data_IF_895772807766
#
_entry.id   IF_895772807766
#
_cell.length_a   1.000
_cell.length_b   1.000
_cell.length_c   1.000
_cell.angle_alpha   90.00
_cell.angle_beta   90.00
_cell.angle_gamma   90.00
#
_symmetry.space_group_name_H-M   'P 1'
#
loop_
_entity.id
_entity.type
_entity.pdbx_description
1 polymer ?
#
# COMPACT_ATOMS: atom_id res chain seq x y z
N UNK A 1 5.09 -13.76 8.97
CA UNK A 1 4.29 -14.07 7.67
C UNK A 1 5.52 -14.05 6.40
N UNK A 2 5.66 -15.22 5.51
CA UNK A 2 6.41 -15.51 4.39
C UNK A 2 5.68 -15.64 2.90
N UNK A 3 6.47 -14.48 2.38
CA UNK A 3 5.65 -14.22 0.91
C UNK A 3 6.71 -14.96 0.09
N UNK A 4 5.62 -15.89 -0.73
CA UNK A 4 5.82 -16.45 -2.01
C UNK A 4 5.67 -15.79 -3.70
N UNK A 5 6.15 -15.68 -4.54
CA UNK A 5 6.09 -14.89 -6.17
C UNK A 5 4.97 -16.28 -6.64
N UNK A 6 4.26 -16.46 -7.18
CA UNK A 6 3.69 -17.26 -8.23
C UNK A 6 3.49 -16.85 -9.48
N UNK A 7 2.48 -17.67 -10.34
CA UNK A 7 1.94 -17.13 -11.47
C UNK A 7 2.85 -16.32 -12.95
N UNK A 8 4.06 -17.55 -13.30
CA UNK A 8 4.78 -17.00 -13.90
C UNK A 8 4.48 -17.38 -15.36
N UNK A 9 3.08 -17.95 -15.91
CA UNK A 9 2.38 -17.75 -17.07
C UNK A 9 2.75 -17.06 -17.84
N UNK A 10 3.14 -15.57 -17.63
CA UNK A 10 3.44 -14.67 -18.54
C UNK A 10 5.25 -14.35 -18.24
N UNK A 11 5.80 -15.27 -17.54
CA UNK A 11 7.31 -14.63 -17.17
C UNK A 11 7.94 -15.29 -19.13
N UNK A 12 9.00 -14.29 -19.26
CA UNK A 12 9.92 -14.33 -20.01
C UNK A 12 11.39 -14.05 -19.62
N UNK A 13 12.56 -14.87 -20.53
CA UNK A 13 13.83 -14.93 -20.36
C UNK A 13 14.14 -13.81 -21.19
N UNK A 14 14.99 -12.57 -20.72
CA UNK A 14 15.68 -11.83 -21.76
C UNK A 14 17.09 -12.49 -21.61
N UNK A 15 17.21 -12.22 -22.78
CA UNK A 15 18.47 -12.57 -23.39
C UNK A 15 19.36 -11.28 -22.97
N UNK A 16 20.46 -11.23 -22.65
CA UNK A 16 21.60 -10.37 -22.16
C UNK A 16 22.71 -10.09 -22.82
N UNK A 17 22.34 -9.68 -24.35
CA UNK A 17 23.30 -9.84 -25.35
C UNK A 17 23.64 -8.27 -25.40
N UNK A 18 24.93 -8.39 -25.37
CA UNK A 18 25.34 -6.89 -25.21
C UNK A 18 25.98 -6.65 -26.83
N UNK A 19 25.34 -6.75 -27.80
CA UNK A 19 25.33 -6.33 -29.23
C UNK A 19 23.95 -5.24 -29.26
N UNK A 20 24.10 -4.28 -30.11
CA UNK A 20 23.40 -2.83 -29.68
C UNK A 20 22.37 -2.93 -31.08
N UNK A 21 21.72 -4.14 -30.96
CA UNK A 21 20.65 -4.29 -32.03
C UNK A 21 20.11 -5.91 -31.74
N UNK A 22 19.57 -6.04 -30.45
CA UNK A 22 18.26 -6.97 -30.35
C UNK A 22 17.88 -6.55 -29.06
N UNK A 23 16.66 -4.93 -29.16
CA UNK A 23 15.53 -5.30 -28.93
C UNK A 23 14.64 -6.13 -29.45
N UNK A 24 14.54 -7.77 -28.71
CA UNK A 24 13.25 -8.35 -29.05
C UNK A 24 12.47 -7.93 -29.41
N UNK A 25 11.89 -7.52 -30.53
CA UNK A 25 10.80 -7.80 -30.89
C UNK A 25 10.25 -8.73 -30.84
N UNK A 26 9.91 -9.98 -29.88
CA UNK A 26 9.52 -11.14 -29.46
C UNK A 26 8.57 -10.98 -30.22
N UNK A 27 8.20 -11.74 -31.48
CA UNK A 27 6.78 -11.48 -32.28
C UNK A 27 5.32 -12.09 -31.42
N UNK A 28 5.27 -11.28 -30.46
CA UNK A 28 3.51 -11.95 -29.73
C UNK A 28 2.74 -11.15 -30.91
N UNK A 29 2.38 -12.12 -31.65
CA UNK A 29 0.96 -11.27 -32.61
C UNK A 29 0.01 -11.55 -31.55
N UNK A 30 -0.05 -11.43 -30.83
CA UNK A 30 -1.54 -11.36 -30.00
C UNK A 30 -1.78 -9.60 -29.94
N UNK A 31 -2.79 -9.00 -30.62
CA UNK A 31 -3.55 -7.76 -30.37
C UNK A 31 -4.07 -8.48 -29.25
N UNK A 32 -3.71 -7.87 -27.74
CA UNK A 32 -4.25 -7.97 -26.47
C UNK A 32 -3.53 -8.06 -25.97
N UNK A 33 -3.84 -6.79 -24.68
CA UNK A 33 -3.61 -6.14 -23.26
C UNK A 33 -2.66 -7.52 -22.48
N UNK A 34 -1.55 -7.86 -22.37
CA UNK A 34 -0.79 -8.82 -21.64
C UNK A 34 -0.95 -8.06 -20.05
N UNK A 35 -1.41 -8.58 -18.84
CA UNK A 35 -0.71 -7.94 -17.80
C UNK A 35 -2.42 -8.08 -16.97
N UNK A 36 -2.34 -7.53 -15.58
CA UNK A 36 -3.45 -7.00 -15.32
C UNK A 36 -3.70 -5.78 -14.82
N UNK A 37 -4.82 -5.03 -15.47
CA UNK A 37 -5.67 -3.80 -15.21
C UNK A 37 -4.89 -3.18 -13.91
N UNK A 38 -4.19 -1.76 -13.72
CA UNK A 38 -3.96 -1.07 -12.68
C UNK A 38 -2.62 -2.08 -12.54
N UNK A 39 -1.88 -2.55 -12.21
CA UNK A 39 -1.06 -3.47 -12.26
C UNK A 39 0.34 -3.40 -13.45
N UNK A 40 -0.35 -3.09 -14.41
CA UNK A 40 0.08 -3.20 -15.44
C UNK A 40 1.24 -1.55 -16.05
N UNK A 41 2.10 -1.15 -16.31
CA UNK A 41 3.26 -0.11 -16.28
C UNK A 41 2.16 0.87 -17.89
N UNK A 42 2.71 1.63 -17.56
CA UNK A 42 1.92 2.48 -18.75
C UNK A 42 2.42 2.48 -20.17
N UNK A 43 3.94 2.13 -19.96
CA UNK A 43 4.69 1.73 -21.43
C UNK A 43 4.41 0.33 -22.16
N UNK A 44 3.30 -0.56 -21.42
CA UNK A 44 2.76 -1.84 -21.62
C UNK A 44 1.52 -1.44 -22.46
N UNK A 45 0.99 -0.38 -22.66
CA UNK A 45 -0.09 0.09 -23.72
C UNK A 45 0.15 0.43 -24.96
N UNK A 46 1.60 1.15 -24.96
CA UNK A 46 2.01 1.73 -26.07
C UNK A 46 3.37 1.32 -27.09
N UNK A 47 3.94 0.52 -26.14
CA UNK A 47 5.21 0.17 -26.38
C UNK A 47 5.02 -2.01 -25.71
N UNK A 48 5.02 -3.03 -26.88
CA UNK A 48 5.36 -4.42 -26.07
C UNK A 48 6.65 -4.47 -25.74
N UNK A 49 7.45 -3.65 -25.02
CA UNK A 49 8.47 -3.78 -24.54
C UNK A 49 8.65 -4.28 -23.32
N UNK A 50 8.61 -5.95 -22.50
CA UNK A 50 8.97 -6.62 -21.37
C UNK A 50 9.86 -5.96 -20.94
N UNK A 51 10.33 -5.85 -20.00
CA UNK A 51 10.93 -5.19 -18.73
C UNK A 51 11.27 -5.46 -17.51
N UNK A 52 12.57 -6.03 -16.79
CA UNK A 52 12.00 -5.46 -15.46
C UNK A 52 11.78 -4.90 -14.75
N UNK A 53 11.54 -3.18 -15.35
CA UNK A 53 10.97 -2.30 -14.90
C UNK A 53 9.62 -2.52 -14.82
N UNK A 54 8.76 -2.94 -15.92
CA UNK A 54 7.37 -3.51 -15.71
C UNK A 54 7.15 -4.31 -14.60
N UNK A 55 8.01 -5.06 -13.80
CA UNK A 55 7.65 -5.93 -12.70
C UNK A 55 8.39 -5.45 -11.53
N UNK A 56 9.32 -3.73 -11.81
CA UNK A 56 9.26 -3.19 -10.53
C UNK A 56 8.17 -2.37 -10.61
N UNK A 57 7.32 -1.14 -11.26
CA UNK A 57 6.00 -0.62 -11.55
C UNK A 57 4.94 -1.70 -10.85
N UNK A 58 4.85 -3.25 -11.73
CA UNK A 58 3.96 -3.91 -10.38
C UNK A 58 3.88 -3.79 -9.12
N UNK A 59 5.40 -4.24 -8.43
CA UNK A 59 5.51 -4.34 -7.44
C UNK A 59 5.44 -3.26 -6.45
N UNK A 60 5.36 -1.83 -6.90
CA UNK A 60 5.40 -0.48 -6.80
C UNK A 60 3.90 -0.92 -6.34
N UNK A 61 2.88 -0.65 -7.62
CA UNK A 61 1.25 -0.73 -7.56
C UNK A 61 1.15 -1.40 -6.18
N UNK A 62 1.42 -2.93 -5.57
CA UNK A 62 0.96 -4.08 -4.79
C UNK A 62 1.38 -3.28 -3.73
N UNK A 63 2.60 -2.73 -3.16
CA UNK A 63 3.18 -2.44 -2.08
C UNK A 63 1.92 -0.87 -1.89
N UNK A 64 1.48 0.11 -2.40
CA UNK A 64 0.59 0.90 -2.24
C UNK A 64 -0.65 0.46 -2.01
N UNK A 65 -1.22 -0.64 -2.74
CA UNK A 65 -2.07 -1.61 -2.41
C UNK A 65 -2.32 -1.83 -1.08
N UNK A 66 -1.25 -2.63 -0.40
CA UNK A 66 -1.35 -3.65 0.93
C UNK A 66 -1.64 -2.45 1.58
N UNK A 67 -0.66 -1.15 1.66
CA UNK A 67 -0.95 -0.52 2.83
C UNK A 67 -2.10 0.76 3.13
N UNK A 68 -2.28 0.79 1.49
CA UNK A 68 -3.53 1.53 1.48
C UNK A 68 -4.85 0.85 2.20
N UNK A 69 -4.84 -0.48 1.78
CA UNK A 69 -6.03 -1.15 1.55
C UNK A 69 -7.36 -1.19 0.09
N UNK A 70 -6.60 -0.44 -0.76
CA UNK A 70 -7.50 0.62 -2.03
C UNK A 70 -6.74 -0.34 -3.34
N UNK A 71 -7.91 -1.08 -3.66
CA UNK A 71 -7.53 -1.99 -5.18
C UNK A 71 -7.05 -0.66 -6.35
N UNK A 72 -6.07 -0.74 -6.85
CA UNK A 72 -5.64 -0.69 -8.13
C UNK A 72 -6.80 0.48 -9.06
N UNK A 73 -7.67 -0.74 -9.22
CA UNK A 73 -9.06 -0.22 -9.90
C UNK A 73 -10.20 0.07 -9.18
N UNK A 74 -10.16 0.92 -7.94
CA UNK A 74 -11.18 1.26 -7.40
C UNK A 74 -12.20 2.30 -7.69
N UNK A 75 -13.19 2.65 -7.84
CA UNK A 75 -13.99 3.54 -8.27
C UNK A 75 -13.57 4.92 -7.84
N UNK A 76 -12.96 5.11 -6.98
CA UNK A 76 -12.28 6.65 -7.02
C UNK A 76 -11.16 7.03 -8.12
N UNK A 77 -10.49 6.28 -8.16
CA UNK A 77 -9.43 6.39 -9.53
C UNK A 77 -9.75 6.50 -10.84
N UNK A 78 -10.98 7.21 -10.82
CA UNK A 78 -11.44 7.91 -12.57
C UNK A 78 -10.67 9.47 -12.40
N UNK A 79 -11.07 9.82 -13.83
CA UNK A 79 -10.46 10.93 -14.29
C UNK A 79 -8.85 11.35 -14.24
N UNK A 80 -8.05 10.35 -14.19
CA UNK A 80 -6.89 10.78 -14.38
C UNK A 80 -6.17 10.31 -12.88
N UNK A 81 -7.06 9.94 -12.22
CA UNK A 81 -6.19 9.70 -10.72
C UNK A 81 -6.15 8.60 -10.82
N UNK A 82 -5.05 7.49 -9.98
CA UNK A 82 -4.79 6.59 -9.59
C UNK A 82 -4.24 5.98 -8.57
N UNK A 83 -3.81 5.48 -7.67
CA UNK A 83 -3.61 4.45 -6.68
C UNK A 83 -1.92 5.64 -6.55
N UNK A 84 -0.75 5.32 -7.68
CA UNK A 84 0.34 6.18 -7.49
C UNK A 84 -0.09 7.76 -6.74
N UNK A 85 -0.92 8.41 -7.58
CA UNK A 85 -0.99 10.17 -7.22
C UNK A 85 -1.78 10.17 -6.19
N UNK A 86 -2.67 9.04 -5.97
CA UNK A 86 -3.19 9.49 -4.41
C UNK A 86 -2.77 9.11 -3.59
N UNK A 87 -1.54 8.37 -3.59
CA UNK A 87 -0.31 8.04 -2.50
C UNK A 87 0.66 9.32 -2.33
N UNK A 88 1.22 9.72 -3.40
CA UNK A 88 1.85 10.48 -3.54
C UNK A 88 1.78 11.95 -3.26
N UNK A 89 0.67 12.39 -3.17
CA UNK A 89 0.14 13.41 -3.04
C UNK A 89 0.08 13.56 -1.47
N UNK A 90 -0.33 12.30 -0.94
CA UNK A 90 -0.30 12.82 0.35
C UNK A 90 1.01 12.27 1.36
N UNK A 91 1.89 11.69 0.70
CA UNK A 91 3.03 11.95 1.35
C UNK A 91 3.98 13.35 1.61
N UNK A 92 4.71 13.24 2.54
CA UNK A 92 4.93 12.67 3.79
C UNK A 92 3.68 12.98 4.93
N UNK A 93 2.83 14.32 4.94
CA UNK A 93 2.35 14.42 5.89
C UNK A 93 0.83 14.01 6.35
N UNK A 94 -0.08 13.38 4.79
CA UNK A 94 -0.80 12.78 5.21
C UNK A 94 -1.16 11.21 5.46
N UNK A 95 0.47 10.97 5.69
CA UNK A 95 0.36 9.25 5.66
C UNK A 95 -1.03 8.66 6.37
N UNK A 96 -1.65 9.21 7.26
CA UNK A 96 -3.01 8.48 7.96
C UNK A 96 -4.07 8.23 6.92
N UNK A 97 -4.29 9.33 6.21
CA UNK A 97 -5.32 9.52 5.43
C UNK A 97 -5.22 8.41 4.42
N UNK A 98 -4.07 8.01 3.59
CA UNK A 98 -3.99 6.87 2.86
C UNK A 98 -4.05 5.34 3.39
N UNK A 99 -3.62 5.44 4.57
CA UNK A 99 -3.53 4.08 5.08
C UNK A 99 -4.88 3.69 5.41
N UNK A 100 -4.86 1.98 5.11
CA UNK A 100 -5.58 0.46 5.64
C UNK A 100 -6.15 0.81 7.02
N UNK A 101 -7.33 1.57 7.87
CA UNK A 101 -7.64 1.54 9.06
C UNK A 101 -7.29 0.28 9.63
N UNK A 102 -7.36 -1.02 8.87
CA UNK A 102 -6.96 -2.19 9.88
C UNK A 102 -5.39 -1.89 9.94
N UNK A 103 -4.62 -1.74 9.49
CA UNK A 103 -3.17 -1.20 9.91
C UNK A 103 -3.05 -0.23 10.75
N UNK A 104 -3.98 0.66 11.28
CA UNK A 104 -3.62 1.75 12.37
C UNK A 104 -4.51 1.33 13.71
N UNK A 105 -5.47 0.10 13.95
CA UNK A 105 -6.65 -0.18 14.65
C UNK A 105 -5.60 -1.20 15.50
N UNK A 106 -5.10 -1.42 16.67
CA UNK A 106 -5.13 -1.89 17.79
C UNK A 106 -6.29 -2.98 18.01
N UNK A 107 -5.89 -4.61 17.60
CA UNK A 107 -7.06 -5.30 18.38
C UNK A 107 -7.48 -4.97 19.64
N UNK A 108 -8.83 -4.18 19.59
CA UNK A 108 -9.47 -4.29 20.80
C UNK A 108 -10.66 -5.33 21.15
N UNK A 109 -10.05 -6.56 22.05
CA UNK A 109 -10.67 -7.55 22.04
C UNK A 109 -11.89 -7.25 23.24
N UNK A 110 -12.78 -6.78 21.89
CA UNK A 110 -14.39 -6.72 23.24
C UNK A 110 -15.05 -7.38 21.82
N UNK A 111 -15.58 -8.60 21.97
CA UNK A 111 -16.62 -9.25 21.40
C UNK A 111 -17.69 -8.88 22.41
N UNK A 112 -18.87 -8.09 21.69
CA UNK A 112 -19.78 -7.45 22.07
C UNK A 112 -20.51 -9.26 22.92
N UNK A 113 -20.49 -9.36 23.83
CA UNK A 113 -21.53 -10.53 24.25
C UNK A 113 -23.05 -9.80 24.11
N UNK A 114 -23.78 -9.90 23.39
CA UNK A 114 -25.28 -9.23 23.56
C UNK A 114 -26.23 -10.70 24.89
N UNK A 115 -26.15 -10.29 25.85
CA UNK A 115 -27.34 -10.81 26.56
C UNK A 115 -28.35 -9.93 26.85
N UNK A 116 -29.35 -10.01 26.45
CA UNK A 116 -31.16 -8.97 26.18
C UNK A 116 -31.44 -9.85 27.88
N UNK A 117 -32.09 -8.57 28.47
CA UNK A 117 -33.21 -8.69 29.71
C UNK A 117 -33.12 -9.04 30.66
N UNK A 118 -33.69 -8.78 32.04
CA UNK A 118 -35.10 -7.20 32.30
C UNK A 118 -35.18 -6.81 33.59
N UNK A 119 -35.73 -5.58 33.65
CA UNK A 119 -36.40 -5.55 34.73
C UNK A 119 -36.32 -4.46 35.47
N UNK A 120 -37.35 -3.01 35.55
CA UNK A 120 -37.73 -2.16 36.91
C UNK A 120 -37.54 -1.08 36.57
N UNK A 121 -38.59 -0.45 37.03
CA UNK A 121 -39.18 0.88 36.88
C UNK A 121 -39.01 1.36 38.17
N UNK A 122 -38.31 3.04 37.90
CA UNK A 122 -39.49 4.31 38.76
C UNK A 122 -38.36 4.96 39.45
N UNK A 123 -39.05 6.71 38.79
CA UNK A 123 -38.55 7.58 39.90
C UNK A 123 -37.83 8.88 39.40
N UNK A 124 -38.72 10.12 39.36
CA UNK A 124 -37.82 11.27 39.23
C UNK A 124 -37.24 11.69 40.35
N UNK A 125 -37.03 12.53 40.93
CA UNK A 125 -36.30 14.09 40.65
C UNK A 125 -34.97 14.13 41.46
N UNK A 126 -34.41 15.44 40.81
CA UNK A 126 -33.23 16.50 42.04
C UNK A 126 -32.14 16.11 41.51
N UNK A 127 -31.49 17.57 41.37
CA UNK A 127 -30.62 17.96 40.99
C UNK A 127 -29.20 18.43 42.17
N UNK A 128 -27.76 17.55 41.72
CA UNK A 128 -26.66 18.34 41.83
C UNK A 128 -25.79 18.40 40.36
N UNK A 129 -25.67 19.95 40.18
CA UNK A 129 -23.98 19.57 39.56
C UNK A 129 -22.52 19.24 40.19
N UNK A 130 -22.24 18.74 39.26
CA UNK A 130 -20.87 17.88 39.61
C UNK A 130 -20.11 17.68 38.64
N UNK A 131 -19.07 18.89 37.72
CA UNK A 131 -18.20 18.89 36.32
C UNK A 131 -17.73 17.42 36.49
N UNK A 132 -17.72 16.46 35.29
CA UNK A 132 -16.83 15.66 35.81
C UNK A 132 -16.26 16.16 33.67
N UNK A 133 -15.22 16.19 34.08
CA UNK A 133 -13.96 16.08 32.81
C UNK A 133 -14.30 14.97 32.22
N UNK A 134 -14.55 14.51 30.79
CA UNK A 134 -14.77 13.32 30.26
C UNK A 134 -14.41 13.54 28.80
N UNK A 135 -12.98 13.98 28.49
CA UNK A 135 -12.25 13.16 27.58
C UNK A 135 -13.63 13.08 26.58
N UNK A 136 -13.31 13.91 25.16
CA UNK A 136 -13.27 14.03 23.97
C UNK A 136 -11.81 12.78 23.97
N UNK A 137 -12.36 11.88 23.51
CA UNK A 137 -11.42 10.39 22.76
C UNK A 137 -11.49 10.61 21.67
N UNK A 138 -10.19 11.37 21.39
CA UNK A 138 -9.89 10.95 20.51
C UNK A 138 -9.32 9.56 20.22
N UNK A 139 -9.77 8.86 19.53
CA UNK A 139 -9.36 7.15 19.33
C UNK A 139 -7.79 7.46 18.34
N UNK A 140 -6.33 7.61 19.53
CA UNK A 140 -5.55 8.30 19.06
C UNK A 140 -5.43 6.97 17.94
N UNK A 141 -4.92 7.11 16.51
CA UNK A 141 -4.24 6.29 15.58
C UNK A 141 -3.25 6.34 16.43
N UNK A 142 -2.31 5.20 17.19
CA UNK A 142 -0.98 5.52 17.83
C UNK A 142 0.26 4.44 16.78
N UNK A 143 0.43 4.79 15.74
CA UNK A 143 1.49 4.71 15.20
C UNK A 143 2.72 4.92 16.06
N UNK A 144 3.79 4.55 16.73
CA UNK A 144 4.81 4.94 16.86
C UNK A 144 5.49 5.79 15.87
N UNK A 145 6.08 6.97 16.15
CA UNK A 145 6.72 8.26 15.17
C UNK A 145 7.91 7.71 14.31
N UNK A 146 8.64 6.00 15.00
CA UNK A 146 9.05 5.27 13.87
C UNK A 146 8.59 4.47 13.24
N UNK A 147 7.75 4.06 13.40
CA UNK A 147 6.37 3.37 12.69
C UNK A 147 5.99 3.98 11.82
N UNK A 148 5.65 5.20 11.86
CA UNK A 148 5.08 6.31 10.93
C UNK A 148 6.09 6.57 9.86
N UNK A 149 7.24 6.66 10.21
CA UNK A 149 8.35 7.10 9.31
C UNK A 149 8.66 5.92 8.55
N UNK A 150 8.87 4.67 9.26
CA UNK A 150 8.78 3.74 8.38
C UNK A 150 7.66 2.86 7.28
N UNK A 151 6.34 3.43 7.87
CA UNK A 151 5.21 3.22 6.99
C UNK A 151 5.80 4.20 5.92
N UNK A 152 5.84 5.44 6.14
CA UNK A 152 6.13 6.65 5.07
C UNK A 152 7.47 5.81 3.94
N UNK A 153 8.48 5.51 4.42
CA UNK A 153 9.79 4.88 3.99
C UNK A 153 9.15 4.06 2.77
N UNK A 154 8.11 3.21 3.36
CA UNK A 154 7.86 2.14 2.59
C UNK A 154 6.79 2.73 1.26
N UNK A 155 5.65 3.95 1.44
CA UNK A 155 5.08 4.30 0.85
C UNK A 155 5.93 4.95 -0.74
N UNK A 156 6.71 5.53 -0.14
CA UNK A 156 7.62 6.39 -0.86
C UNK A 156 8.39 5.67 -2.13
N UNK A 157 8.69 4.04 -1.44
CA UNK A 157 9.52 3.43 -2.25
C UNK A 157 8.39 2.78 -2.87
N UNK A 158 7.32 2.50 -2.44
CA UNK A 158 6.01 2.00 -3.85
C UNK A 158 5.57 3.17 -4.74
N UNK A 159 5.47 4.28 -4.17
CA UNK A 159 5.75 5.51 -5.18
C UNK A 159 6.81 5.47 -6.05
N UNK A 160 7.99 5.75 -5.78
CA UNK A 160 9.18 5.64 -6.42
C UNK A 160 9.03 4.21 -7.72
N UNK A 161 9.12 3.00 -7.18
CA UNK A 161 8.95 1.98 -8.06
C UNK A 161 7.48 2.14 -9.09
N UNK A 162 6.86 2.75 -9.12
CA UNK A 162 5.29 2.86 -9.52
C UNK A 162 5.73 4.24 -10.13
N UNK A 163 6.88 4.95 -10.69
CA UNK A 163 6.94 5.74 -11.83
C UNK A 163 6.42 5.35 -12.98
N UNK A 164 5.59 6.35 -14.00
CA UNK A 164 5.37 6.50 -14.94
C UNK A 164 6.52 6.42 -16.32
N UNK A 165 7.55 6.89 -16.00
CA UNK A 165 8.80 6.34 -16.71
C UNK A 165 9.60 5.57 -16.12
N UNK A 166 10.02 4.64 -16.74
CA UNK A 166 10.60 3.37 -16.86
C UNK A 166 11.78 3.47 -16.39
N UNK A 167 12.80 4.62 -16.55
CA UNK A 167 14.16 5.24 -16.50
C UNK A 167 14.08 5.96 -15.04
N UNK A 168 13.26 6.20 -14.34
CA UNK A 168 12.98 7.02 -12.76
C UNK A 168 12.59 6.27 -12.04
N UNK A 169 12.08 4.46 -12.33
CA UNK A 169 12.57 3.49 -11.36
C UNK A 169 13.72 2.98 -11.13
N UNK A 170 13.58 2.85 -9.63
CA UNK A 170 14.60 2.49 -9.20
C UNK A 170 15.16 0.95 -9.53
N UNK A 171 16.12 0.31 -9.03
CA UNK A 171 16.51 -1.18 -9.42
C UNK A 171 16.02 -1.93 -8.38
N UNK A 172 15.17 -3.41 -8.79
CA UNK A 172 14.89 -4.30 -7.45
C UNK A 172 15.47 -4.13 -6.13
N UNK A 173 17.20 -4.26 -6.50
CA UNK A 173 18.23 -4.57 -5.52
C UNK A 173 18.34 -3.34 -4.81
N UNK A 174 17.60 -1.96 -5.08
CA UNK A 174 17.96 -0.84 -4.37
C UNK A 174 16.87 -1.01 -3.30
N UNK A 175 15.57 -1.27 -4.07
CA UNK A 175 14.62 -1.36 -3.60
C UNK A 175 14.44 -2.38 -2.30
N UNK A 176 14.48 -3.38 -2.26
CA UNK A 176 15.43 -4.77 -1.31
C UNK A 176 16.21 -4.36 -0.52
N UNK A 177 17.47 -3.33 -0.27
CA UNK A 177 17.88 -2.46 0.01
C UNK A 177 17.59 -1.79 1.42
N UNK A 178 16.90 -0.58 0.93
CA UNK A 178 16.13 0.64 1.21
C UNK A 178 14.75 -0.11 2.45
N UNK A 179 14.13 -1.34 1.99
CA UNK A 179 12.95 -2.29 2.35
C UNK A 179 13.82 -3.15 3.59
N UNK A 180 15.03 -3.69 3.78
CA UNK A 180 15.90 -4.06 4.36
C UNK A 180 15.86 -3.12 5.54
N UNK A 181 16.41 -2.23 5.43
CA UNK A 181 16.89 -0.54 6.55
C UNK A 181 15.80 -0.68 6.79
N UNK A 182 14.12 -0.12 6.51
CA UNK A 182 13.18 0.01 7.17
C UNK A 182 12.27 -1.24 8.10
N UNK A 183 13.06 -2.60 8.19
CA UNK A 183 12.74 -3.45 8.84
C UNK A 183 12.73 -3.95 9.48
N UNK A 184 14.87 -3.45 9.56
CA UNK A 184 15.64 -3.79 10.85
C UNK A 184 15.27 -2.24 11.92
N UNK A 185 15.01 -0.97 11.24
CA UNK A 185 14.28 -0.12 12.28
C UNK A 185 13.14 -0.39 12.72
N UNK A 186 12.27 -1.34 12.07
CA UNK A 186 10.88 -1.38 13.11
C UNK A 186 11.06 -2.50 13.94
N UNK A 187 12.07 -3.13 13.88
CA UNK A 187 12.42 -5.05 14.79
C UNK A 187 13.25 -3.71 15.62
N UNK A 188 13.98 -3.05 15.71
CA UNK A 188 14.71 -2.54 16.63
C UNK A 188 13.63 -1.48 17.32
N UNK A 189 12.56 -1.35 17.26
CA UNK A 189 11.56 0.08 18.06
C UNK A 189 10.86 -1.33 19.18
N UNK A 190 10.05 -2.79 18.26
CA UNK A 190 9.88 -3.49 18.86
C UNK A 190 10.30 -3.97 19.98
N UNK A 191 11.45 -4.16 20.63
CA UNK A 191 12.02 -4.73 21.53
C UNK A 191 12.51 -3.54 22.80
N UNK A 192 11.95 -2.63 22.56
CA UNK A 192 11.60 -2.01 23.95
C UNK A 192 10.69 -1.78 24.56
#
# INVERSE_FOLDING_TARGET
MVGHVSDFGLAKLLSNNNSGLSRSKSGSTTIGFKGTIGYAPPEYGMELAISKQGDVYSYGILVLEMFSGKRPTNEMFKDGLNLHNFVKRALPEGVFSVLDPLLVREETGAVPVTAQEEGGMNGIEEIVETSDNNSSGSEENVLTETEKKCVISVLETGVACSMGSANQRPNIADVLRKLVVVREALLADSIR
#
